data_IF_667355743400
#
_entry.id   IF_667355743400
#
_cell.length_a   1.000
_cell.length_b   1.000
_cell.length_c   1.000
_cell.angle_alpha   90.00
_cell.angle_beta   90.00
_cell.angle_gamma   90.00
#
_symmetry.space_group_name_H-M   'P 1'
#
loop_
_entity.id
_entity.type
_entity.pdbx_description
1 polymer ?
#
# COMPACT_ATOMS: atom_id res chain seq x y z
N UNK A 1 25.76 -3.83 -61.83
CA UNK A 1 25.60 -2.93 -61.21
C UNK A 1 24.78 -2.64 -60.72
N UNK A 2 24.60 -3.25 -59.43
CA UNK A 2 24.72 -3.09 -57.97
C UNK A 2 23.48 -2.05 -57.33
N UNK A 3 23.16 -2.37 -56.39
CA UNK A 3 23.16 -2.69 -55.20
C UNK A 3 21.50 -3.22 -54.17
N UNK A 4 21.07 -4.39 -53.82
CA UNK A 4 21.12 -4.67 -52.05
C UNK A 4 20.70 -3.41 -51.02
N UNK A 5 19.50 -3.77 -50.81
CA UNK A 5 19.28 -4.25 -49.74
C UNK A 5 18.80 -3.23 -48.22
N UNK A 6 17.48 -3.46 -48.03
CA UNK A 6 17.14 -3.69 -46.38
C UNK A 6 17.52 -2.91 -45.52
N UNK A 7 16.79 -2.14 -44.89
CA UNK A 7 16.94 -1.41 -43.70
C UNK A 7 15.24 -1.55 -43.00
N UNK A 8 15.14 -3.03 -42.56
CA UNK A 8 14.10 -3.37 -40.97
C UNK A 8 15.27 -2.86 -39.90
N UNK A 9 14.75 -1.77 -39.63
CA UNK A 9 15.66 -1.19 -38.34
C UNK A 9 14.43 -2.10 -36.97
N UNK A 10 15.44 -3.11 -36.70
CA UNK A 10 15.32 -3.93 -34.96
C UNK A 10 15.68 -3.14 -34.02
N UNK A 11 14.16 -3.00 -33.85
CA UNK A 11 14.64 -1.81 -32.10
C UNK A 11 15.44 -3.41 -31.32
N UNK A 12 16.65 -3.05 -31.23
CA UNK A 12 17.13 -3.73 -29.89
C UNK A 12 16.13 -3.84 -28.59
N UNK A 13 15.95 -5.14 -28.10
CA UNK A 13 15.51 -5.09 -26.70
C UNK A 13 16.41 -5.37 -25.76
N UNK A 14 17.01 -4.02 -25.42
CA UNK A 14 18.30 -4.77 -24.37
C UNK A 14 17.60 -5.14 -23.05
N UNK A 15 18.01 -6.79 -23.09
CA UNK A 15 17.39 -7.46 -21.86
C UNK A 15 18.47 -7.23 -20.84
N UNK A 16 18.79 -6.34 -19.93
CA UNK A 16 19.27 -5.55 -18.98
C UNK A 16 19.34 -7.37 -17.74
N UNK A 17 20.29 -8.15 -18.06
CA UNK A 17 20.43 -9.68 -17.39
C UNK A 17 21.85 -9.36 -17.01
N UNK A 18 22.57 -9.18 -16.90
CA UNK A 18 24.08 -8.59 -16.73
C UNK A 18 24.39 -8.21 -14.78
N UNK A 19 25.16 -8.44 -14.11
CA UNK A 19 25.32 -7.48 -12.37
C UNK A 19 26.03 -6.64 -12.85
N UNK A 20 27.35 -6.47 -14.06
CA UNK A 20 27.62 -5.29 -14.43
C UNK A 20 26.86 -4.36 -14.74
N UNK A 21 25.25 -4.50 -15.36
CA UNK A 21 24.70 -3.00 -15.90
C UNK A 21 23.64 -2.83 -14.56
N UNK A 22 23.93 -3.59 -13.20
CA UNK A 22 22.96 -2.72 -12.67
C UNK A 22 23.74 -1.61 -12.03
N UNK A 23 24.47 -1.36 -11.73
CA UNK A 23 25.55 -0.68 -11.20
C UNK A 23 25.68 0.84 -12.18
N UNK A 24 25.33 0.88 -13.63
CA UNK A 24 25.01 1.42 -14.70
C UNK A 24 23.46 2.18 -14.87
N UNK A 25 22.35 1.30 -14.72
CA UNK A 25 20.86 1.34 -14.54
C UNK A 25 20.65 2.81 -14.13
N UNK A 26 19.89 3.69 -14.79
CA UNK A 26 19.27 4.66 -15.02
C UNK A 26 17.77 4.71 -14.33
N UNK A 27 16.84 6.02 -13.75
CA UNK A 27 15.88 6.21 -13.33
C UNK A 27 14.54 6.03 -15.10
N UNK A 28 15.78 6.89 -15.75
CA UNK A 28 15.42 7.30 -16.86
C UNK A 28 15.33 5.79 -17.94
N UNK A 29 16.19 5.02 -18.01
CA UNK A 29 16.30 3.90 -18.63
C UNK A 29 15.39 3.00 -17.72
N UNK A 30 14.97 2.92 -16.73
CA UNK A 30 13.51 1.79 -16.12
C UNK A 30 12.78 2.72 -17.02
N UNK A 31 12.48 3.73 -16.81
CA UNK A 31 10.97 4.23 -17.36
C UNK A 31 10.82 3.99 -18.79
N UNK A 32 12.30 3.91 -19.90
CA UNK A 32 12.15 4.12 -21.27
C UNK A 32 11.58 2.29 -21.60
N UNK A 33 11.94 1.38 -20.74
CA UNK A 33 11.61 0.48 -20.55
C UNK A 33 10.71 -0.30 -21.06
N UNK A 34 10.35 -0.70 -21.79
CA UNK A 34 8.54 -1.77 -21.75
C UNK A 34 8.69 -2.23 -20.79
N UNK A 35 9.81 -3.47 -20.90
CA UNK A 35 10.01 -4.70 -20.30
C UNK A 35 10.62 -4.65 -18.81
N UNK A 36 11.03 -3.50 -18.12
CA UNK A 36 12.06 -3.51 -16.51
C UNK A 36 11.17 -4.75 -16.36
N UNK A 37 12.91 -5.50 -15.58
CA UNK A 37 11.93 -6.83 -14.51
C UNK A 37 12.39 -6.01 -13.09
N UNK A 38 11.49 -5.68 -12.44
CA UNK A 38 11.36 -5.87 -10.71
C UNK A 38 12.56 -6.17 -10.22
N UNK A 39 13.26 -5.95 -8.96
CA UNK A 39 14.39 -6.48 -8.56
C UNK A 39 13.48 -6.95 -7.08
N UNK A 40 13.55 -8.05 -7.09
CA UNK A 40 13.01 -8.97 -5.71
C UNK A 40 13.65 -9.04 -5.21
N UNK A 41 14.20 -9.36 -3.74
CA UNK A 41 14.95 -10.26 -3.10
C UNK A 41 14.21 -11.27 -2.75
N UNK A 42 15.15 -12.58 -2.71
CA UNK A 42 14.98 -13.52 -2.91
C UNK A 42 14.61 -14.23 -1.47
N UNK A 43 14.57 -13.43 -0.01
CA UNK A 43 13.71 -13.98 0.91
C UNK A 43 12.50 -13.78 1.04
N UNK A 44 11.64 -13.13 0.37
CA UNK A 44 10.55 -12.56 -0.22
C UNK A 44 9.50 -13.76 -0.31
N UNK A 45 10.96 -14.97 -1.53
CA UNK A 45 9.56 -16.09 -1.76
C UNK A 45 9.96 -17.13 -0.59
N UNK A 46 11.01 -16.94 0.33
CA UNK A 46 10.79 -17.83 1.53
C UNK A 46 9.20 -17.25 2.46
N UNK A 47 8.55 -16.20 2.60
CA UNK A 47 7.84 -15.85 3.19
C UNK A 47 6.17 -16.36 2.56
N UNK A 48 5.45 -16.74 3.58
CA UNK A 48 4.31 -16.89 3.40
C UNK A 48 3.35 -15.64 2.72
N UNK A 49 2.87 -15.46 1.52
CA UNK A 49 2.58 -14.29 0.88
C UNK A 49 1.07 -14.59 0.92
N UNK A 50 0.38 -13.56 2.15
CA UNK A 50 -1.27 -13.21 2.14
C UNK A 50 -1.76 -12.81 0.61
N UNK A 51 -1.06 -11.82 -0.22
CA UNK A 51 -1.68 -10.80 -1.43
C UNK A 51 -0.04 -11.06 -2.16
N UNK A 52 -0.97 -11.88 -3.62
CA UNK A 52 0.44 -12.04 -4.74
C UNK A 52 -0.25 -10.99 -6.10
N UNK A 53 0.62 -10.19 -6.15
CA UNK A 53 0.48 -8.84 -7.39
C UNK A 53 0.97 -10.38 -8.16
N UNK A 54 0.61 -10.33 -9.35
CA UNK A 54 0.94 -10.94 -10.53
C UNK A 54 0.99 -9.86 -11.84
N UNK A 55 1.91 -10.00 -12.24
CA UNK A 55 2.42 -9.09 -14.22
C UNK A 55 0.62 -7.77 -13.91
N UNK A 56 0.50 -7.31 -13.13
CA UNK A 56 -0.62 -6.48 -12.80
C UNK A 56 -0.21 -5.00 -13.89
N UNK A 57 -1.25 -4.49 -14.20
CA UNK A 57 -1.04 -3.80 -14.98
C UNK A 57 -2.32 -2.67 -15.17
N UNK A 58 -2.29 -1.20 -15.29
CA UNK A 58 -3.38 -0.26 -15.00
C UNK A 58 -3.80 0.55 -15.92
N UNK A 59 -4.40 1.05 -16.62
CA UNK A 59 -4.95 2.12 -17.60
C UNK A 59 -5.96 2.90 -17.07
N UNK A 60 -5.75 4.48 -17.34
CA UNK A 60 -6.92 4.97 -17.19
C UNK A 60 -6.67 5.76 -18.49
N UNK A 61 -7.82 4.92 -19.58
CA UNK A 61 -8.60 5.01 -20.51
C UNK A 61 -7.51 4.43 -21.40
N UNK A 62 -7.16 5.05 -22.25
CA UNK A 62 -5.71 5.14 -22.83
C UNK A 62 -4.20 4.90 -22.40
N UNK A 63 -4.32 5.76 -21.09
CA UNK A 63 -3.00 6.46 -20.80
C UNK A 63 -2.52 5.14 -19.23
N UNK A 64 -1.58 4.21 -19.82
CA UNK A 64 -0.63 3.38 -18.57
C UNK A 64 -0.30 4.10 -18.12
N UNK A 65 -0.94 3.50 -16.53
CA UNK A 65 -0.31 3.92 -15.32
C UNK A 65 0.55 2.89 -13.90
N UNK A 66 0.19 2.12 -14.47
CA UNK A 66 1.15 0.69 -13.73
C UNK A 66 1.70 0.05 -14.49
N UNK A 67 3.00 -0.67 -14.48
CA UNK A 67 3.51 -1.58 -15.42
C UNK A 67 4.23 -2.52 -15.00
N UNK A 68 3.38 -3.74 -15.44
CA UNK A 68 3.97 -5.10 -15.35
C UNK A 68 4.62 -5.34 -13.42
N UNK A 69 3.51 -5.23 -12.92
CA UNK A 69 4.29 -4.93 -10.97
C UNK A 69 3.51 -6.72 -11.05
N UNK A 70 4.86 -7.30 -9.87
CA UNK A 70 5.34 -8.23 -9.73
C UNK A 70 5.27 -8.15 -8.30
N UNK A 71 4.57 -8.86 -6.98
CA UNK A 71 5.12 -8.37 -5.94
C UNK A 71 4.24 -9.12 -4.67
N UNK A 72 4.96 -10.12 -4.12
CA UNK A 72 4.49 -11.06 -3.28
C UNK A 72 4.06 -9.56 -1.83
N UNK A 73 3.28 -10.14 -1.37
CA UNK A 73 2.97 -9.59 0.31
C UNK A 73 2.99 -9.99 1.47
N UNK A 74 4.07 -10.35 2.52
CA UNK A 74 4.17 -11.22 3.33
C UNK A 74 3.12 -10.97 4.50
N UNK A 75 2.72 -11.94 4.90
CA UNK A 75 1.65 -11.93 5.69
C UNK A 75 1.86 -11.73 7.06
N UNK A 76 1.13 -10.81 7.72
CA UNK A 76 1.08 -10.28 9.61
C UNK A 76 2.89 -9.39 9.25
N UNK A 77 3.46 -9.04 8.22
CA UNK A 77 4.23 -8.00 8.41
C UNK A 77 3.69 -6.59 7.47
N UNK A 78 4.30 -5.29 7.73
CA UNK A 78 4.05 -4.60 7.39
C UNK A 78 5.07 -4.17 5.92
N UNK A 79 4.61 -3.63 4.76
CA UNK A 79 5.18 -3.06 3.47
C UNK A 79 5.63 -1.69 3.33
N UNK A 80 6.33 -0.88 2.96
CA UNK A 80 6.09 0.10 2.75
C UNK A 80 6.17 0.26 1.04
N UNK A 81 5.20 1.34 0.30
CA UNK A 81 5.42 1.44 -0.69
C UNK A 81 6.03 2.65 -0.71
N UNK A 82 7.11 3.23 -1.25
CA UNK A 82 8.06 4.55 -1.48
C UNK A 82 8.12 4.91 -2.69
N UNK A 83 8.73 6.18 -3.11
CA UNK A 83 8.92 6.45 -4.47
C UNK A 83 8.23 7.79 -4.15
N UNK A 84 8.68 9.11 -5.56
CA UNK A 84 8.12 9.96 -5.77
C UNK A 84 6.98 10.47 -6.09
N UNK A 85 5.89 11.29 -5.83
CA UNK A 85 4.90 11.99 -6.30
C UNK A 85 4.10 11.21 -7.19
N UNK A 86 3.32 11.08 -7.78
CA UNK A 86 2.74 10.18 -9.12
C UNK A 86 3.55 9.13 -9.52
N UNK A 87 4.26 8.28 -9.36
CA UNK A 87 4.86 6.85 -9.45
C UNK A 87 3.76 5.51 -9.22
N UNK A 88 2.25 5.83 -8.84
CA UNK A 88 1.74 5.11 -8.82
C UNK A 88 1.24 4.43 -7.85
N UNK A 89 1.95 4.66 -6.45
CA UNK A 89 1.91 4.25 -5.03
C UNK A 89 0.33 3.95 -4.76
N UNK A 90 -0.72 5.12 -4.69
CA UNK A 90 -1.76 5.09 -4.05
C UNK A 90 -2.60 4.59 -5.37
N UNK A 91 -2.05 4.12 -6.34
CA UNK A 91 -3.01 3.36 -7.77
C UNK A 91 -2.49 2.13 -7.41
N UNK A 92 -1.70 1.86 -6.64
CA UNK A 92 -1.12 0.31 -6.36
C UNK A 92 -1.90 -0.37 -5.29
N UNK A 93 -1.67 0.95 -4.20
CA UNK A 93 -2.86 0.31 -2.90
C UNK A 93 -4.40 0.36 -3.48
N UNK A 94 -4.51 1.05 -3.69
CA UNK A 94 -6.38 1.03 -4.17
C UNK A 94 -6.38 0.09 -5.41
N UNK A 95 -6.10 -0.82 -5.97
CA UNK A 95 -6.20 -2.13 -7.01
C UNK A 95 -6.27 -3.06 -6.11
N UNK A 96 -5.56 -3.04 -4.83
CA UNK A 96 -5.93 -4.80 -3.89
C UNK A 96 -7.11 -4.60 -3.04
N UNK A 97 -7.63 -3.09 -3.22
CA UNK A 97 -8.87 -3.47 -2.35
C UNK A 97 -10.33 -3.02 -3.38
N UNK A 98 -9.91 -2.89 -4.38
CA UNK A 98 -10.55 -2.46 -5.69
C UNK A 98 -11.34 -1.27 -5.78
N UNK A 99 -11.18 -0.27 -5.13
CA UNK A 99 -11.76 0.93 -4.79
C UNK A 99 -11.54 1.90 -6.15
N UNK A 100 -10.44 1.63 -6.60
CA UNK A 100 -9.82 2.01 -8.31
C UNK A 100 -11.47 2.07 -9.39
N UNK A 101 -12.38 0.88 -9.25
CA UNK A 101 -13.18 -0.06 -9.96
C UNK A 101 -14.46 1.24 -10.24
N UNK A 102 -14.46 2.42 -9.21
CA UNK A 102 -15.35 3.23 -9.30
C UNK A 102 -14.96 4.09 -10.36
N UNK A 103 -13.71 4.10 -11.08
CA UNK A 103 -12.95 5.31 -12.12
C UNK A 103 -13.35 4.94 -13.50
N UNK A 104 -13.87 5.78 -13.86
CA UNK A 104 -14.45 5.28 -15.39
C UNK A 104 -13.22 5.36 -16.12
N UNK A 105 -13.40 4.51 -17.54
CA UNK A 105 -12.51 4.17 -18.21
C UNK A 105 -11.13 3.61 -17.92
N UNK A 106 -11.10 2.42 -16.64
CA UNK A 106 -10.16 2.10 -15.91
C UNK A 106 -9.84 0.64 -16.18
N UNK A 107 -9.07 0.15 -17.15
CA UNK A 107 -8.65 -0.89 -17.31
C UNK A 107 -7.93 -2.08 -16.79
N UNK A 108 -7.27 -3.12 -16.35
CA UNK A 108 -6.27 -3.73 -15.69
C UNK A 108 -5.86 -5.30 -16.55
N UNK A 109 -4.88 -5.43 -16.47
CA UNK A 109 -4.13 -6.47 -17.01
C UNK A 109 -3.61 -7.38 -15.90
N UNK A 110 -3.05 -8.65 -15.58
CA UNK A 110 -2.58 -9.56 -15.06
C UNK A 110 -3.76 -9.83 -13.58
N UNK A 111 -3.11 -9.97 -12.42
CA UNK A 111 -4.01 -10.19 -11.37
C UNK A 111 -3.38 -9.74 -9.62
N UNK A 112 -4.64 -10.07 -8.98
CA UNK A 112 -4.13 -9.76 -7.39
C UNK A 112 -4.61 -11.05 -7.06
N UNK A 113 -4.15 -11.61 -6.23
CA UNK A 113 -4.63 -13.33 -5.52
C UNK A 113 -4.71 -12.91 -3.93
N UNK A 114 -5.65 -12.90 -2.99
CA UNK A 114 -5.82 -12.96 -1.74
C UNK A 114 -6.33 -14.35 -1.59
N UNK A 115 -5.37 -14.74 -0.09
CA UNK A 115 -5.27 -16.24 -0.30
C UNK A 115 -5.00 -17.31 -1.27
N UNK A 116 -4.74 -16.85 -2.40
CA UNK A 116 -4.08 -17.79 -3.86
C UNK A 116 -5.59 -17.31 -4.52
N UNK A 117 -7.01 -16.65 -3.47
CA UNK A 117 -7.88 -16.35 -5.01
C UNK A 117 -8.06 -15.20 -5.65
N UNK A 118 -8.22 -15.08 -7.06
CA UNK A 118 -8.69 -13.47 -7.23
C UNK A 118 -9.36 -12.79 -6.68
N UNK A 119 -9.05 -11.68 -7.11
CA UNK A 119 -9.88 -10.55 -6.14
C UNK A 119 -10.32 -9.92 -7.35
N UNK A 120 -10.27 -9.68 -8.96
CA UNK A 120 -10.57 -9.68 -9.77
C UNK A 120 -11.42 -10.70 -10.50
N UNK A 121 -11.72 -11.71 -10.14
CA UNK A 121 -12.78 -12.82 -10.74
C UNK A 121 -14.24 -12.16 -10.94
N UNK A 122 -14.97 -12.63 -11.49
CA UNK A 122 -16.63 -12.36 -11.52
C UNK A 122 -17.14 -12.36 -10.61
N UNK A 123 -16.98 -13.28 -10.03
CA UNK A 123 -17.71 -14.36 -9.14
C UNK A 123 -17.50 -13.65 -8.01
N UNK A 124 -16.57 -12.53 -7.64
CA UNK A 124 -15.63 -11.48 -6.36
C UNK A 124 -17.00 -10.42 -6.06
N UNK A 125 -17.30 -10.87 -4.76
CA UNK A 125 -18.24 -9.65 -4.09
C UNK A 125 -17.04 -8.37 -3.38
N UNK A 126 -17.14 -7.68 -4.41
CA UNK A 126 -16.34 -6.11 -3.61
C UNK A 126 -16.75 -5.76 -2.40
N UNK A 127 -17.51 -6.19 -2.20
CA UNK A 127 -18.55 -5.58 -0.14
C UNK A 127 -17.67 -6.66 0.55
N UNK A 128 -16.82 -7.88 0.36
CA UNK A 128 -17.01 -9.02 1.27
C UNK A 128 -15.36 -8.50 0.86
N UNK A 129 -14.46 -8.65 -0.05
CA UNK A 129 -13.06 -7.95 -0.12
C UNK A 129 -13.17 -6.90 0.30
N UNK A 130 -13.87 -5.90 0.53
CA UNK A 130 -13.54 -4.57 1.26
C UNK A 130 -13.55 -4.78 2.94
N UNK A 131 -14.38 -5.84 3.09
CA UNK A 131 -14.69 -6.34 5.09
C UNK A 131 -12.79 -6.59 5.00
N UNK A 132 -12.75 -7.59 4.13
CA UNK A 132 -11.18 -8.55 4.60
C UNK A 132 -10.04 -7.46 4.23
N UNK A 133 -10.42 -6.12 3.85
CA UNK A 133 -9.28 -4.99 3.50
C UNK A 133 -9.95 -3.70 3.83
N UNK A 134 -9.45 -3.27 5.79
CA UNK A 134 -9.69 -1.75 6.30
C UNK A 134 -8.67 -1.27 5.12
N UNK A 135 -8.85 -0.07 5.28
CA UNK A 135 -8.47 1.37 4.26
C UNK A 135 -8.57 2.48 4.98
N UNK A 136 -7.43 3.11 5.43
CA UNK A 136 -6.87 4.61 5.76
C UNK A 136 -6.36 5.47 4.78
N UNK A 137 -6.80 6.77 4.53
CA UNK A 137 -6.40 7.29 3.83
C UNK A 137 -5.67 8.39 4.57
N UNK A 138 -5.11 9.28 3.78
CA UNK A 138 -4.19 10.33 3.60
C UNK A 138 -4.95 11.90 4.85
N UNK A 139 -5.79 11.46 4.37
CA UNK A 139 -6.99 12.95 5.09
C UNK A 139 -7.75 12.19 5.89
N UNK A 140 -7.86 12.01 7.02
CA UNK A 140 -9.23 11.81 8.07
C UNK A 140 -10.33 11.77 7.39
N UNK A 141 -11.54 10.91 7.34
CA UNK A 141 -12.59 11.24 6.83
C UNK A 141 -12.85 10.55 8.01
N UNK A 142 -13.58 11.20 9.22
CA UNK A 142 -14.52 10.63 10.21
C UNK A 142 -15.87 11.14 9.82
N UNK A 143 -16.70 10.13 9.81
CA UNK A 143 -18.56 10.45 9.24
C UNK A 143 -18.85 11.48 10.56
N UNK A 144 -20.22 12.45 10.01
CA UNK A 144 -20.37 13.27 11.03
C UNK A 144 -21.59 12.57 12.08
N UNK A 145 -20.65 11.88 12.88
CA UNK A 145 -21.57 10.62 13.65
C UNK A 145 -20.87 11.12 15.15
N UNK A 146 -20.80 10.37 15.73
CA UNK A 146 -20.31 9.95 17.48
C UNK A 146 -18.56 9.22 17.48
N UNK A 147 -18.01 9.03 18.04
CA UNK A 147 -16.56 8.57 18.03
C UNK A 147 -17.43 7.27 18.18
N UNK A 148 -18.62 6.48 19.13
CA UNK A 148 -19.20 5.22 18.79
C UNK A 148 -19.10 4.68 17.63
N UNK A 149 -19.90 5.76 17.04
CA UNK A 149 -20.86 5.12 15.83
C UNK A 149 -19.84 4.79 14.45
N UNK A 150 -18.80 6.02 14.76
CA UNK A 150 -17.71 5.55 13.79
C UNK A 150 -17.24 4.27 13.77
N UNK A 151 -16.73 4.08 15.27
CA UNK A 151 -15.93 2.69 15.59
C UNK A 151 -17.02 1.41 14.76
N UNK A 152 -17.75 1.44 15.63
CA UNK A 152 -19.04 0.15 14.85
C UNK A 152 -19.80 0.37 13.91
N UNK A 153 -19.40 1.02 12.72
CA UNK A 153 -20.20 1.03 11.77
C UNK A 153 -20.11 0.36 10.59
N UNK A 154 -19.18 -0.55 10.53
CA UNK A 154 -19.31 -1.82 9.46
C UNK A 154 -20.22 -2.63 10.18
N UNK A 155 -20.38 -2.82 11.56
CA UNK A 155 -21.12 -3.74 12.11
C UNK A 155 -22.40 -3.54 12.36
N UNK A 156 -22.84 -2.13 12.30
CA UNK A 156 -24.24 -1.79 12.01
C UNK A 156 -24.83 -2.12 10.78
N UNK A 157 -23.72 -2.00 9.67
CA UNK A 157 -24.15 -2.67 8.63
C UNK A 157 -24.47 -3.51 8.42
N UNK A 158 -23.53 -5.02 8.33
CA UNK A 158 -23.16 -6.17 9.05
C UNK A 158 -24.65 -6.68 9.68
N UNK A 159 -25.85 -6.03 10.23
CA UNK A 159 -26.67 -6.16 10.65
C UNK A 159 -26.46 -6.33 12.40
N UNK A 160 -25.01 -6.05 13.21
CA UNK A 160 -25.18 -6.60 14.20
C UNK A 160 -25.84 -5.39 15.32
N UNK A 161 -26.63 -5.79 16.59
CA UNK A 161 -27.47 -4.67 17.22
C UNK A 161 -27.06 -5.24 18.74
N UNK A 162 -26.56 -6.16 19.24
CA UNK A 162 -26.31 -6.93 20.14
C UNK A 162 -25.44 -5.38 21.13
N UNK A 163 -25.92 -4.69 22.26
CA UNK A 163 -25.73 -3.46 22.75
C UNK A 163 -24.06 -4.19 23.17
N UNK A 164 -24.07 -5.03 23.88
CA UNK A 164 -22.83 -5.63 24.85
C UNK A 164 -21.12 -5.65 23.75
N UNK A 165 -21.42 -6.36 22.57
CA UNK A 165 -20.53 -6.60 21.24
C UNK A 165 -20.38 -5.83 21.13
N UNK A 166 -20.90 -4.40 20.38
CA UNK A 166 -20.86 -3.13 20.23
C UNK A 166 -19.86 -2.16 21.12
N UNK A 167 -20.54 -2.54 21.87
CA UNK A 167 -19.23 -1.85 23.43
C UNK A 167 -17.97 -2.50 23.20
N UNK A 168 -17.88 -3.81 23.32
CA UNK A 168 -17.00 -4.30 23.10
C UNK A 168 -16.07 -4.16 21.91
N UNK A 169 -16.17 -4.16 21.06
CA UNK A 169 -15.45 -3.54 19.64
C UNK A 169 -15.32 -2.15 19.70
N UNK A 170 -15.77 -1.35 20.25
CA UNK A 170 -15.89 -0.07 20.12
C UNK A 170 -14.33 -0.18 20.73
N UNK A 171 -14.32 -0.21 22.32
CA UNK A 171 -13.07 -0.66 22.87
C UNK A 171 -12.02 -0.82 22.79
N UNK A 172 -12.16 -2.34 22.10
CA UNK A 172 -10.96 -3.24 21.51
C UNK A 172 -10.41 -2.36 20.73
N UNK A 173 -11.09 -1.78 19.50
CA UNK A 173 -10.51 -1.10 18.08
C UNK A 173 -10.02 0.62 18.89
N UNK A 174 -10.43 1.16 19.67
CA UNK A 174 -10.21 2.32 20.08
C UNK A 174 -8.61 2.29 20.88
N UNK A 175 -8.47 0.80 21.91
CA UNK A 175 -7.27 0.71 22.51
C UNK A 175 -6.42 0.06 21.32
N UNK A 176 -6.75 -0.36 20.70
CA UNK A 176 -6.14 -1.32 19.41
C UNK A 176 -5.43 -0.30 18.72
N UNK A 177 -6.21 1.61 18.42
CA UNK A 177 -5.81 2.44 17.59
C UNK A 177 -4.98 3.38 18.72
N UNK A 178 -4.92 3.11 19.95
CA UNK A 178 -3.94 4.30 21.61
C UNK A 178 -4.80 5.13 21.53
N UNK A 179 -6.15 5.28 21.23
CA UNK A 179 -7.10 6.37 21.11
C UNK A 179 -7.98 6.37 22.59
N UNK A 180 -8.42 5.46 22.89
CA UNK A 180 -9.27 4.93 24.44
C UNK A 180 -9.39 5.93 25.02
N UNK A 181 -7.94 6.26 26.14
CA UNK A 181 -7.62 6.79 27.21
C UNK A 181 -7.50 8.54 26.96
N UNK A 182 -7.84 8.72 25.84
CA UNK A 182 -8.24 10.38 25.21
C UNK A 182 -9.81 10.18 24.94
N UNK A 183 -10.60 9.74 24.39
CA UNK A 183 -11.76 9.41 24.16
C UNK A 183 -12.79 8.99 24.97
N UNK A 184 -12.64 7.92 26.32
CA UNK A 184 -13.72 6.74 26.76
C UNK A 184 -14.75 8.14 27.26
N UNK A 185 -14.27 8.76 27.82
CA UNK A 185 -15.50 9.57 28.77
C UNK A 185 -16.27 10.68 28.11
N UNK A 186 -16.34 10.78 26.18
CA UNK A 186 -16.81 11.36 25.39
C UNK A 186 -16.68 10.67 24.14
N UNK A 187 -16.84 9.04 24.18
CA UNK A 187 -17.61 8.40 22.79
C UNK A 187 -18.55 8.52 22.44
N UNK A 188 -19.63 9.28 22.82
CA UNK A 188 -21.01 9.66 22.41
C UNK A 188 -21.10 10.79 21.63
N UNK A 189 -19.63 11.69 21.96
CA UNK A 189 -19.34 13.53 21.14
C UNK A 189 -19.08 13.06 19.77
N UNK A 190 -19.01 14.02 19.02
CA UNK A 190 -18.49 14.25 17.50
C UNK A 190 -17.42 14.01 17.17
N UNK A 191 -17.60 12.90 16.71
CA UNK A 191 -16.02 12.81 16.10
C UNK A 191 -15.59 14.01 15.29
N UNK A 192 -16.10 14.62 14.85
CA UNK A 192 -15.72 16.12 13.98
C UNK A 192 -14.91 16.90 15.21
N UNK A 193 -14.91 16.79 16.18
CA UNK A 193 -14.41 17.72 17.18
C UNK A 193 -13.11 16.98 18.15
N UNK A 194 -12.78 16.28 17.27
CA UNK A 194 -11.01 15.58 17.39
C UNK A 194 -10.19 16.27 16.81
N UNK A 195 -8.93 16.30 17.57
CA UNK A 195 -7.68 16.58 16.65
C UNK A 195 -7.74 15.94 15.17
N UNK A 196 -6.52 16.48 14.41
CA UNK A 196 -6.14 15.52 13.10
C UNK A 196 -5.54 14.36 13.51
N UNK A 197 -4.62 14.55 14.70
CA UNK A 197 -4.36 12.76 14.66
C UNK A 197 -5.07 11.94 15.44
N UNK A 198 -6.02 12.85 16.45
CA UNK A 198 -7.09 11.83 16.67
C UNK A 198 -8.09 11.06 15.97
N UNK A 199 -8.59 11.93 14.83
CA UNK A 199 -9.69 11.82 14.08
C UNK A 199 -8.45 10.38 12.59
N UNK A 200 -7.56 10.64 12.73
CA UNK A 200 -6.46 9.82 12.36
C UNK A 200 -6.69 8.42 12.61
N UNK A 201 -6.33 8.45 14.18
CA UNK A 201 -6.45 7.22 14.76
C UNK A 201 -7.79 6.49 15.06
N UNK A 202 -8.89 7.63 15.37
CA UNK A 202 -10.05 7.09 14.87
C UNK A 202 -10.24 6.56 13.38
N UNK A 203 -10.07 7.06 12.49
CA UNK A 203 -10.22 6.07 10.90
C UNK A 203 -9.43 4.84 11.10
N UNK A 204 -8.39 4.28 11.85
CA UNK A 204 -7.83 3.59 11.99
C UNK A 204 -8.38 2.44 12.99
N UNK A 205 -9.15 2.95 14.19
CA UNK A 205 -9.94 2.34 15.13
C UNK A 205 -11.19 1.48 14.65
N UNK A 206 -11.85 2.11 13.16
CA UNK A 206 -12.72 2.20 12.29
C UNK A 206 -12.51 1.03 11.81
N UNK A 207 -10.97 0.92 11.03
CA UNK A 207 -10.81 -0.07 10.20
C UNK A 207 -10.56 -1.62 10.67
N UNK A 208 -9.95 -1.21 11.63
CA UNK A 208 -9.51 -2.73 12.29
C UNK A 208 -10.76 -2.99 13.14
N UNK A 209 -11.82 -2.71 13.19
CA UNK A 209 -13.23 -2.94 14.05
C UNK A 209 -13.48 -4.35 13.20
N UNK A 210 -13.67 -4.24 11.79
CA UNK A 210 -14.39 -5.33 11.41
C UNK A 210 -12.97 -6.72 11.33
N UNK A 211 -12.08 -6.42 12.12
CA UNK A 211 -10.71 -7.70 11.80
C UNK A 211 -10.21 -7.95 10.76
N UNK A 212 -10.11 -7.23 9.88
CA UNK A 212 -9.83 -7.35 8.32
C UNK A 212 -8.68 -7.67 8.44
N UNK A 213 -8.11 -9.11 7.35
CA UNK A 213 -6.63 -9.74 6.89
C UNK A 213 -5.44 -8.66 6.57
N UNK A 214 -5.96 -7.51 5.79
CA UNK A 214 -5.38 -6.87 5.52
C UNK A 214 -5.83 -5.19 5.58
N UNK A 215 -4.26 -4.52 6.25
CA UNK A 215 -4.79 -3.02 6.67
C UNK A 215 -3.87 -1.90 5.56
N UNK A 216 -4.86 -0.78 4.88
CA UNK A 216 -4.25 -0.64 3.53
C UNK A 216 -4.00 0.61 4.12
N UNK A 217 -2.88 1.39 3.81
CA UNK A 217 -2.88 2.81 4.34
C UNK A 217 -2.10 3.85 3.37
N UNK A 218 -3.07 4.98 2.93
CA UNK A 218 -3.07 5.74 1.68
C UNK A 218 -2.01 7.13 2.58
N UNK A 219 -0.77 7.43 2.79
CA UNK A 219 0.13 8.73 3.92
C UNK A 219 -0.83 8.45 4.80
N UNK A 220 -0.70 7.37 5.84
CA UNK A 220 -1.42 7.46 7.10
C UNK A 220 -0.85 9.21 7.68
N UNK A 221 0.29 9.59 7.85
CA UNK A 221 0.67 10.31 8.30
C UNK A 221 1.16 11.44 7.93
N UNK A 222 1.16 12.10 6.43
CA UNK A 222 1.61 13.52 5.75
C UNK A 222 0.63 14.30 6.40
N UNK A 223 -0.55 14.44 6.95
CA UNK A 223 -1.29 15.89 7.68
C UNK A 223 -0.73 15.42 8.97
N UNK A 224 -0.09 15.18 9.30
CA UNK A 224 -0.10 15.18 10.99
C UNK A 224 1.03 15.65 11.37
N UNK A 225 1.23 16.16 12.72
CA UNK A 225 2.39 17.16 13.34
C UNK A 225 3.54 16.00 14.03
N UNK A 226 4.22 15.60 14.54
CA UNK A 226 5.57 15.52 14.64
C UNK A 226 5.15 13.89 15.94
N UNK A 227 4.75 14.45 16.38
CA UNK A 227 4.13 14.04 18.05
C UNK A 227 2.86 12.72 17.73
N UNK A 228 2.19 13.20 16.58
CA UNK A 228 0.84 12.23 16.22
C UNK A 228 1.71 11.22 15.32
N UNK A 229 2.23 11.84 14.55
CA UNK A 229 3.09 10.52 13.38
C UNK A 229 4.03 9.94 14.29
N UNK A 230 4.52 10.03 15.78
CA UNK A 230 5.36 9.27 16.07
C UNK A 230 4.08 7.77 17.00
N UNK A 231 2.93 8.74 17.64
CA UNK A 231 1.85 7.64 17.72
C UNK A 231 1.58 6.67 16.66
N UNK A 232 1.67 6.81 15.50
CA UNK A 232 0.71 6.03 14.23
C UNK A 232 1.86 4.82 14.24
N UNK A 233 2.79 5.91 14.15
CA UNK A 233 4.15 4.42 13.79
C UNK A 233 4.08 3.76 14.88
N UNK A 234 4.00 3.78 15.90
CA UNK A 234 4.18 3.39 17.16
C UNK A 234 2.88 1.89 17.28
N UNK A 235 1.81 2.84 16.92
CA UNK A 235 0.03 2.04 16.25
C UNK A 235 0.49 1.00 15.62
N UNK A 236 1.78 1.33 14.03
CA UNK A 236 1.79 0.28 13.10
C UNK A 236 2.39 -0.87 13.54
N UNK A 237 3.59 -0.53 14.52
CA UNK A 237 4.11 -1.85 15.17
C UNK A 237 3.90 -2.59 16.08
N UNK A 238 2.66 -1.86 16.75
CA UNK A 238 1.60 -2.64 17.68
C UNK A 238 0.85 -3.41 17.03
N UNK A 239 0.14 -3.24 16.21
CA UNK A 239 -0.46 -3.85 14.92
C UNK A 239 -0.19 -5.26 14.03
N UNK A 240 1.32 -4.92 14.14
CA UNK A 240 2.06 -6.14 13.45
C UNK A 240 2.17 -7.56 13.72
N UNK A 241 1.67 -8.55 13.04
CA UNK A 241 1.33 -9.97 13.00
C UNK A 241 0.67 -10.12 13.61
N UNK A 242 -0.85 -9.19 14.32
CA UNK A 242 -2.16 -9.37 14.06
C UNK A 242 -3.13 -8.89 12.81
N UNK A 243 -2.32 -7.92 12.09
CA UNK A 243 -2.45 -7.55 10.92
C UNK A 243 -1.45 -7.65 9.43
N UNK A 244 -1.81 -8.19 8.76
CA UNK A 244 -1.18 -7.78 7.45
C UNK A 244 -1.16 -6.24 6.99
N UNK A 245 -0.15 -5.52 6.91
CA UNK A 245 -0.15 -3.90 6.65
C UNK A 245 0.60 -3.71 5.13
N UNK A 246 -0.13 -3.18 4.15
CA UNK A 246 0.71 -2.22 3.21
C UNK A 246 0.32 -0.69 3.38
N UNK A 247 1.56 -0.13 3.41
CA UNK A 247 1.30 1.25 3.63
C UNK A 247 2.09 2.27 2.36
N UNK A 248 1.35 3.24 1.85
CA UNK A 248 1.83 4.08 1.17
C UNK A 248 2.98 5.42 2.15
N UNK A 249 4.01 5.52 1.61
CA UNK A 249 4.74 6.72 2.01
C UNK A 249 5.97 7.48 1.50
N UNK A 250 5.92 8.84 1.45
CA UNK A 250 6.81 9.39 0.89
C UNK A 250 8.20 9.91 1.52
N UNK A 251 7.59 9.51 3.24
CA UNK A 251 8.35 9.60 4.62
C UNK A 251 9.58 8.13 4.54
N UNK A 252 10.60 8.59 3.80
CA UNK A 252 11.46 7.46 3.70
C UNK A 252 11.83 7.22 5.40
N UNK A 253 12.12 8.10 6.17
CA UNK A 253 12.40 7.80 7.77
C UNK A 253 11.01 6.92 8.20
N UNK A 254 10.12 7.30 8.09
CA UNK A 254 8.75 6.33 8.45
C UNK A 254 8.65 4.93 8.22
N UNK A 255 8.77 4.81 6.86
CA UNK A 255 9.04 3.72 6.29
C UNK A 255 10.19 2.44 6.63
N UNK A 256 11.49 3.54 6.47
CA UNK A 256 12.59 2.49 7.45
C UNK A 256 12.23 2.13 8.96
N UNK A 257 11.64 2.80 9.44
CA UNK A 257 11.03 2.85 10.96
C UNK A 257 10.40 1.52 11.18
N UNK A 258 9.17 1.99 10.44
CA UNK A 258 7.93 1.22 10.28
C UNK A 258 7.45 0.26 9.32
N UNK A 259 8.67 -0.32 8.80
CA UNK A 259 8.46 -1.46 7.67
C UNK A 259 9.05 -2.79 7.85
N UNK A 260 8.59 -3.89 7.54
CA UNK A 260 9.67 -5.10 7.45
C UNK A 260 9.91 -4.88 6.12
N UNK A 261 9.22 -4.66 4.97
CA UNK A 261 9.52 -4.55 3.88
C UNK A 261 9.80 -3.47 3.28
N UNK A 262 9.65 -3.10 2.13
CA UNK A 262 10.01 -1.64 1.61
C UNK A 262 10.23 -1.90 -0.44
N UNK A 263 9.13 -1.54 -0.95
CA UNK A 263 9.08 -1.54 -2.12
C UNK A 263 8.93 -0.60 -2.73
N UNK A 264 9.82 0.11 -4.02
CA UNK A 264 10.20 1.70 -4.21
C UNK A 264 10.25 1.54 -5.57
N UNK A 265 8.76 1.82 -5.86
CA UNK A 265 8.05 2.42 -7.35
C UNK A 265 8.81 3.87 -7.80
N UNK A 266 8.97 3.64 -9.13
CA UNK A 266 9.09 4.71 -10.05
C UNK A 266 8.53 4.64 -11.45
N UNK A 267 7.55 6.03 -11.72
CA UNK A 267 7.29 5.91 -13.00
C UNK A 267 6.04 4.54 -13.39
N UNK A 268 5.38 4.26 -12.53
CA UNK A 268 4.25 3.36 -12.43
C UNK A 268 4.94 1.67 -11.85
N UNK A 269 6.23 1.21 -12.17
CA UNK A 269 7.24 0.21 -12.35
C UNK A 269 7.14 0.25 -10.40
N UNK A 270 7.60 -1.24 -10.36
CA UNK A 270 8.04 -1.32 -8.88
C UNK A 270 10.00 -1.58 -9.17
N UNK A 271 10.61 -1.23 -8.98
CA UNK A 271 12.18 -0.92 -9.46
C UNK A 271 12.83 -1.88 -8.36
N UNK A 272 12.50 -1.46 -7.14
CA UNK A 272 13.32 -2.74 -6.25
C UNK A 272 12.21 -3.30 -4.86
N UNK A 273 12.64 -4.38 -4.52
CA UNK A 273 11.12 -4.45 -3.50
C UNK A 273 12.28 -5.89 -2.62
N UNK A 274 12.41 -5.66 -0.99
CA UNK A 274 13.10 -6.52 -0.35
C UNK A 274 13.16 -6.13 1.13
N UNK A 275 13.66 -6.32 2.34
CA UNK A 275 13.81 -6.19 3.42
C UNK A 275 14.39 -4.41 3.69
N UNK A 276 13.03 -3.93 4.37
CA UNK A 276 13.74 -2.75 4.60
C UNK A 276 15.18 -2.36 4.94
N UNK A 277 15.83 -3.40 5.86
CA UNK A 277 16.97 -3.21 6.77
C UNK A 277 17.64 -2.99 5.21
N UNK A 278 17.58 -3.92 4.06
CA UNK A 278 18.78 -4.05 2.96
C UNK A 278 18.58 -2.64 1.86
N UNK A 279 17.22 -2.51 1.58
CA UNK A 279 16.90 -1.58 0.77
C UNK A 279 17.33 -0.37 1.09
N UNK A 280 17.58 -0.11 2.61
CA UNK A 280 17.95 1.49 3.22
C UNK A 280 19.81 1.27 3.40
N UNK A 281 20.03 0.22 3.41
CA UNK A 281 21.45 -0.06 3.82
C UNK A 281 22.35 -0.28 2.37
N UNK A 282 21.71 -1.30 1.74
CA UNK A 282 22.92 -1.93 1.03
C UNK A 282 21.69 -2.64 -0.71
N UNK A 283 20.73 -1.49 -1.06
CA UNK A 283 20.13 -2.01 -1.97
C UNK A 283 20.87 -2.42 -3.12
N UNK A 284 19.92 -3.27 -3.82
CA UNK A 284 20.80 -4.26 -5.16
C UNK A 284 20.96 -3.14 -6.52
N UNK A 285 20.03 -2.24 -6.25
CA UNK A 285 20.45 -1.00 -7.58
C UNK A 285 20.67 0.30 -7.21
N UNK A 286 21.41 0.88 -7.83
CA UNK A 286 22.08 2.09 -7.91
C UNK A 286 20.79 3.29 -7.67
N UNK A 287 19.15 3.26 -8.26
CA UNK A 287 18.63 4.05 -8.68
C UNK A 287 18.06 3.97 -7.40
N UNK A 288 18.16 2.51 -6.50
CA UNK A 288 17.11 2.58 -4.90
C UNK A 288 17.82 3.14 -4.26
N UNK A 289 19.27 3.36 -4.45
CA UNK A 289 20.34 4.03 -2.67
C UNK A 289 20.74 5.82 -3.59
N UNK A 290 20.34 5.75 -4.90
CA UNK A 290 20.60 7.30 -4.71
C UNK A 290 19.03 8.00 -4.63
N UNK A 291 17.98 6.95 -4.78
CA UNK A 291 16.56 7.71 -4.11
C UNK A 291 16.94 7.47 -2.83
N UNK A 292 16.77 7.17 -1.95
CA UNK A 292 17.05 6.60 -0.52
C UNK A 292 18.14 7.54 -0.05
N UNK A 293 18.86 7.70 -0.45
CA UNK A 293 20.26 8.68 -0.02
C UNK A 293 19.87 9.94 -0.19
N UNK A 294 18.66 10.48 -0.66
CA UNK A 294 18.34 11.53 -1.06
C UNK A 294 19.03 12.33 -2.33
N UNK A 295 20.24 11.94 -2.88
CA UNK A 295 20.55 12.52 -4.09
C UNK A 295 19.44 12.72 -4.99
N UNK A 296 18.55 12.14 -4.93
CA UNK A 296 17.71 12.83 -5.76
C UNK A 296 16.15 12.47 -5.15
N UNK A 297 15.65 13.83 -4.81
CA UNK A 297 14.37 13.72 -4.39
C UNK A 297 13.72 15.35 -4.32
#
# INVERSE_FOLDING_TARGET
>A
MTTTESDLNTAATTSVTQPDDRDQLTLEQIAACDNFKSEIHDSLYQETSIINVKDFNLWYGTKQALFNINMPIAEGQVTALVGPSGCGKSTLLRSVNRINDLIDGLHIGGDMLLNGTSIYDKSVDVIELRKRMGMVFQKPNPFPMSIFENVVYSLRIDGERNKGVLEEVCERSLRGAALWDEVKDRIHESALGLSGGQQQRLCIARAIAAEPEVLLMDEPCSALDPIATGKIEDLVEELRGEYTILMVTHNMQQASRASNYTAFMYLGRLVEYGPTRDIFTNPHLRPTEDYISGRFG
#
